data_IF_014277783780
#
_entry.id   IF_014277783780
#
_cell.length_a   1.000
_cell.length_b   1.000
_cell.length_c   1.000
_cell.angle_alpha   90.00
_cell.angle_beta   90.00
_cell.angle_gamma   90.00
#
_symmetry.space_group_name_H-M   'P 1'
#
loop_
_entity.id
_entity.type
_entity.pdbx_description
1 polymer ?
#
# COMPACT_ATOMS: atom_id res chain seq x y z
N UNK A 1 48.92 1.11 -14.65
CA UNK A 1 48.00 2.08 -14.60
C UNK A 1 46.30 2.24 -14.57
N UNK A 2 45.96 2.08 -13.17
CA UNK A 2 44.45 2.27 -12.97
C UNK A 2 43.69 2.26 -14.11
N UNK A 3 42.91 2.38 -14.74
CA UNK A 3 42.27 2.61 -15.69
C UNK A 3 40.91 3.34 -15.15
N UNK A 4 40.21 4.40 -15.74
CA UNK A 4 39.64 5.09 -15.26
C UNK A 4 38.03 4.78 -15.27
N UNK A 5 37.37 4.98 -14.34
CA UNK A 5 35.78 4.31 -14.05
C UNK A 5 35.19 4.36 -15.47
N UNK A 6 35.42 5.39 -16.48
CA UNK A 6 35.08 5.18 -17.41
C UNK A 6 35.11 4.55 -18.33
N UNK A 7 36.18 3.79 -18.63
CA UNK A 7 36.64 3.37 -19.55
C UNK A 7 36.81 1.75 -18.84
N UNK A 8 36.44 1.53 -18.04
CA UNK A 8 35.71 0.24 -17.31
C UNK A 8 34.12 -0.30 -17.03
N UNK A 9 33.24 1.55 -17.34
CA UNK A 9 31.76 1.00 -17.38
C UNK A 9 31.31 2.13 -18.45
N UNK A 10 31.52 1.74 -19.91
CA UNK A 10 31.21 2.55 -20.99
C UNK A 10 29.94 3.14 -21.51
N UNK A 11 29.03 1.84 -20.71
CA UNK A 11 27.47 2.32 -20.90
C UNK A 11 27.16 2.73 -19.55
N UNK A 12 27.66 3.30 -18.50
CA UNK A 12 26.86 4.20 -17.79
C UNK A 12 28.46 4.76 -16.99
N UNK A 13 28.61 5.98 -17.95
CA UNK A 13 29.61 6.65 -17.64
C UNK A 13 29.54 7.81 -16.68
N UNK A 14 28.09 8.37 -16.30
CA UNK A 14 27.82 9.14 -15.57
C UNK A 14 27.78 9.00 -13.75
N UNK A 15 28.43 9.56 -12.90
CA UNK A 15 27.90 9.01 -11.54
C UNK A 15 27.67 10.40 -10.95
N UNK A 16 27.04 9.99 -10.29
CA UNK A 16 25.94 10.95 -9.22
C UNK A 16 26.22 10.83 -7.59
N UNK A 17 26.89 11.57 -6.81
CA UNK A 17 26.93 11.18 -5.12
C UNK A 17 25.94 12.23 -4.18
N UNK A 18 25.41 11.18 -3.42
CA UNK A 18 24.18 11.78 -2.81
C UNK A 18 24.95 11.41 -1.39
N UNK A 19 24.76 12.31 -0.38
CA UNK A 19 25.45 12.27 0.78
C UNK A 19 23.66 12.46 1.86
N UNK A 20 23.61 11.18 2.53
CA UNK A 20 22.02 11.57 3.76
C UNK A 20 23.28 11.96 5.26
N UNK A 21 22.11 12.32 6.02
CA UNK A 21 22.28 12.19 7.09
C UNK A 21 22.32 10.88 8.24
N UNK A 22 22.64 10.17 8.92
CA UNK A 22 22.76 9.33 9.84
C UNK A 22 20.97 8.61 9.70
N UNK A 23 19.97 9.64 9.81
CA UNK A 23 18.61 9.50 10.38
C UNK A 23 18.33 9.19 8.59
N UNK A 24 18.08 10.06 7.81
CA UNK A 24 17.94 9.88 6.33
C UNK A 24 18.49 8.86 5.59
N UNK A 25 19.17 8.20 6.10
CA UNK A 25 19.81 6.93 5.81
C UNK A 25 19.43 5.55 6.04
N UNK A 26 18.91 5.63 7.54
CA UNK A 26 18.48 4.85 8.46
C UNK A 26 16.85 4.70 7.54
N UNK A 27 16.19 5.95 7.42
CA UNK A 27 14.63 5.91 6.71
C UNK A 27 14.85 5.14 5.26
N UNK A 28 15.80 5.56 4.39
CA UNK A 28 16.32 5.31 3.04
C UNK A 28 16.44 4.08 3.11
N UNK A 29 17.15 3.44 3.73
CA UNK A 29 17.81 1.81 3.96
C UNK A 29 16.48 1.28 4.40
N UNK A 30 15.50 1.53 5.61
CA UNK A 30 14.57 1.03 5.78
C UNK A 30 13.71 0.41 4.86
N UNK A 31 13.09 1.54 3.75
CA UNK A 31 12.87 1.92 2.21
C UNK A 31 12.91 0.47 1.75
N UNK A 32 14.63 0.66 1.48
CA UNK A 32 15.52 -0.50 0.53
C UNK A 32 15.06 -1.68 0.85
N UNK A 33 15.61 -1.93 1.93
CA UNK A 33 15.36 -3.69 2.45
C UNK A 33 13.68 -3.82 2.31
N UNK A 34 12.60 -3.04 2.15
CA UNK A 34 11.32 -3.61 2.29
C UNK A 34 10.77 -4.02 0.58
N UNK A 35 11.75 -3.30 -0.35
CA UNK A 35 11.35 -3.70 -1.45
C UNK A 35 12.57 -4.56 -2.00
N UNK A 36 13.64 -4.97 -1.80
CA UNK A 36 14.64 -6.03 -1.92
C UNK A 36 13.79 -7.20 -1.29
N UNK A 37 13.26 -7.12 -0.09
CA UNK A 37 12.76 -8.71 0.43
C UNK A 37 11.35 -8.92 -0.62
N UNK A 38 10.62 -7.73 -1.00
CA UNK A 38 9.41 -7.86 -1.57
C UNK A 38 10.15 -8.75 -3.27
N UNK A 39 11.48 -8.59 -3.80
CA UNK A 39 12.01 -9.12 -4.95
C UNK A 39 12.97 -10.35 -4.78
N UNK A 40 12.49 -11.04 -3.74
CA UNK A 40 13.20 -12.46 -3.18
C UNK A 40 14.35 -12.22 -2.98
N UNK A 41 14.96 -10.94 -2.74
CA UNK A 41 15.96 -10.54 -1.99
C UNK A 41 17.20 -10.04 -2.90
N UNK A 42 17.23 -10.17 -4.34
CA UNK A 42 17.94 -9.92 -5.91
C UNK A 42 17.68 -8.32 -6.19
N UNK A 43 18.45 -7.49 -5.15
CA UNK A 43 18.26 -5.99 -5.99
C UNK A 43 19.49 -5.43 -5.29
N UNK A 44 19.88 -4.73 -5.84
CA UNK A 44 21.08 -3.72 -5.32
C UNK A 44 20.89 -2.47 -4.66
N UNK A 45 21.10 -1.59 -4.04
CA UNK A 45 20.79 0.07 -3.38
C UNK A 45 20.63 0.75 -5.14
N UNK A 46 21.73 0.28 -5.19
CA UNK A 46 22.10 1.53 -6.64
C UNK A 46 21.34 0.98 -7.90
N UNK A 47 20.40 0.24 -7.82
CA UNK A 47 19.62 -0.19 -9.16
C UNK A 47 18.24 0.25 -8.64
N UNK A 48 17.98 0.10 -7.35
CA UNK A 48 17.19 0.60 -6.84
C UNK A 48 16.59 2.06 -6.90
N UNK A 49 17.93 2.40 -6.01
CA UNK A 49 18.02 4.38 -6.40
C UNK A 49 17.75 4.60 -7.93
N UNK A 50 18.44 4.32 -8.53
CA UNK A 50 18.42 4.21 -10.46
C UNK A 50 16.99 4.47 -10.85
N UNK A 51 16.42 3.09 -10.57
CA UNK A 51 15.05 2.74 -10.87
C UNK A 51 13.72 3.71 -10.22
N UNK A 52 14.17 4.36 -9.23
CA UNK A 52 13.56 5.47 -8.44
C UNK A 52 13.81 7.46 -8.83
N UNK A 53 14.93 7.71 -9.56
CA UNK A 53 15.54 8.41 -9.96
C UNK A 53 14.69 8.39 -11.49
N UNK A 54 14.57 7.34 -11.86
CA UNK A 54 13.74 7.13 -13.24
C UNK A 54 12.38 7.08 -13.50
N UNK A 55 12.19 6.70 -12.61
CA UNK A 55 10.58 6.00 -12.45
C UNK A 55 9.55 7.17 -11.15
N UNK A 56 10.50 8.40 -10.77
CA UNK A 56 9.85 8.96 -9.96
C UNK A 56 9.21 10.35 -10.79
N UNK A 57 7.78 9.89 -11.09
CA UNK A 57 7.08 10.71 -11.33
C UNK A 57 6.01 10.57 -10.17
N UNK A 58 6.16 11.14 -8.67
CA UNK A 58 5.24 10.96 -8.04
C UNK A 58 3.80 10.69 -8.72
N UNK A 59 3.08 9.28 -8.65
CA UNK A 59 1.75 9.58 -9.07
C UNK A 59 0.56 9.99 -7.59
N UNK A 60 0.76 10.97 -7.61
CA UNK A 60 -0.56 11.26 -6.66
C UNK A 60 -1.60 10.41 -7.25
N UNK A 61 -1.64 9.20 -6.60
CA UNK A 61 -3.22 8.81 -6.71
C UNK A 61 -3.99 9.00 -5.96
N UNK A 62 -5.31 10.05 -6.38
CA UNK A 62 -6.15 10.28 -5.50
C UNK A 62 -7.24 9.15 -6.41
N UNK A 63 -7.16 8.37 -5.06
CA UNK A 63 -8.48 7.20 -4.66
C UNK A 63 -9.83 8.21 -4.95
N UNK A 64 -10.74 7.92 -5.71
CA UNK A 64 -11.57 9.20 -5.67
C UNK A 64 -12.85 7.66 -4.24
N UNK A 65 -12.15 7.28 -3.17
CA UNK A 65 -12.94 6.61 -2.25
C UNK A 65 -12.67 8.02 -1.25
N UNK A 66 -14.12 8.50 -0.61
CA UNK A 66 -13.82 9.52 0.17
C UNK A 66 -13.61 8.62 1.10
N UNK A 67 -12.73 8.99 2.14
CA UNK A 67 -12.20 8.47 3.69
C UNK A 67 -13.62 8.54 4.59
N UNK A 68 -14.34 9.81 4.41
CA UNK A 68 -15.55 9.97 5.37
C UNK A 68 -16.67 9.07 5.06
N UNK A 69 -17.11 9.28 3.80
CA UNK A 69 -17.72 8.00 3.69
C UNK A 69 -17.85 6.68 4.44
N UNK A 70 -16.59 5.92 3.94
CA UNK A 70 -15.97 4.48 4.35
C UNK A 70 -16.34 4.12 5.34
N UNK A 71 -15.68 5.50 6.79
CA UNK A 71 -15.76 5.82 7.86
C UNK A 71 -16.95 5.41 8.69
N UNK A 72 -18.22 6.47 7.51
CA UNK A 72 -19.65 6.07 7.94
C UNK A 72 -19.82 4.47 8.10
N UNK A 73 -19.87 3.94 6.82
CA UNK A 73 -20.12 2.91 6.44
C UNK A 73 -19.57 1.76 7.51
N UNK A 74 -18.71 1.65 7.68
CA UNK A 74 -17.35 0.95 8.59
C UNK A 74 -18.52 0.87 10.01
N UNK A 75 -18.69 1.79 10.28
CA UNK A 75 -19.26 2.81 12.14
C UNK A 75 -20.05 1.90 11.91
N UNK A 76 -21.25 2.29 11.22
CA UNK A 76 -22.37 1.52 11.06
C UNK A 76 -22.60 0.48 10.65
N UNK A 77 -21.61 -0.56 10.28
CA UNK A 77 -21.51 -1.90 10.57
C UNK A 77 -21.21 -2.64 11.72
N UNK A 78 -20.11 -2.01 12.37
CA UNK A 78 -20.04 -2.14 13.47
C UNK A 78 -20.76 -1.88 14.75
N UNK A 79 -21.65 -0.98 14.51
CA UNK A 79 -22.37 -0.40 15.10
C UNK A 79 -23.81 -1.85 15.80
N UNK A 80 -24.10 -2.51 14.76
CA UNK A 80 -24.71 -3.89 14.17
C UNK A 80 -24.67 -4.28 14.95
N UNK A 81 -23.00 -4.85 14.74
CA UNK A 81 -22.61 -6.11 15.52
C UNK A 81 -22.37 -5.92 16.92
N UNK A 82 -22.10 -4.56 17.65
CA UNK A 82 -22.16 -4.40 19.04
C UNK A 82 -23.34 -4.63 19.40
N UNK A 83 -24.02 -3.61 18.99
CA UNK A 83 -25.45 -4.11 19.53
C UNK A 83 -26.05 -5.67 19.61
N UNK A 84 -25.91 -6.78 18.73
CA UNK A 84 -26.26 -8.40 18.89
C UNK A 84 -25.70 -8.77 19.58
N UNK A 85 -24.07 -8.26 19.91
CA UNK A 85 -23.07 -8.88 20.92
C UNK A 85 -23.91 -8.24 22.67
N UNK A 86 -24.33 -7.38 22.49
CA UNK A 86 -24.86 -6.62 23.43
C UNK A 86 -26.18 -7.02 24.08
N UNK A 87 -26.94 -7.45 23.13
CA UNK A 87 -28.77 -8.19 23.10
C UNK A 87 -27.71 -9.80 24.16
N UNK A 88 -26.90 -10.44 22.81
CA UNK A 88 -26.60 -11.74 23.72
C UNK A 88 -25.99 -11.88 24.83
N UNK A 89 -25.06 -10.71 25.08
CA UNK A 89 -24.25 -10.95 26.13
C UNK A 89 -25.57 -10.59 27.82
N UNK A 90 -26.21 -9.84 27.07
CA UNK A 90 -27.51 -9.65 27.96
C UNK A 90 -28.55 -10.51 28.94
N UNK A 91 -28.68 -11.18 27.88
CA UNK A 91 -29.81 -12.00 27.30
C UNK A 91 -29.21 -13.38 28.19
N UNK A 92 -27.86 -13.62 27.76
CA UNK A 92 -27.22 -14.92 27.99
C UNK A 92 -28.02 -16.40 26.58
N UNK A 93 -28.65 -15.60 25.64
CA UNK A 93 -28.81 -16.01 24.42
C UNK A 93 -29.06 -15.62 23.06
N UNK A 94 -28.65 -16.51 22.34
CA UNK A 94 -27.87 -16.35 21.17
C UNK A 94 -29.44 -17.06 20.00
N UNK A 95 -30.05 -16.04 19.33
CA UNK A 95 -30.63 -16.45 18.25
C UNK A 95 -30.20 -17.33 17.32
N UNK A 96 -30.84 -18.08 16.23
CA UNK A 96 -30.75 -18.16 14.63
C UNK A 96 -30.58 -16.70 14.02
N UNK A 97 -31.58 -15.92 14.04
CA UNK A 97 -31.39 -14.22 13.75
C UNK A 97 -30.37 -13.79 13.70
N UNK A 98 -29.99 -13.78 15.23
CA UNK A 98 -28.82 -12.73 15.60
C UNK A 98 -27.46 -13.22 14.57
N UNK A 99 -27.39 -14.92 14.59
CA UNK A 99 -26.25 -15.60 13.60
C UNK A 99 -26.04 -14.74 12.39
N UNK A 100 -27.48 -15.38 11.56
CA UNK A 100 -27.74 -14.30 10.63
C UNK A 100 -27.11 -12.88 10.33
N UNK A 101 -27.86 -12.27 11.24
CA UNK A 101 -27.54 -10.96 10.94
C UNK A 101 -26.05 -10.30 11.13
N UNK A 102 -25.31 -10.87 11.96
CA UNK A 102 -24.13 -10.80 12.05
C UNK A 102 -23.02 -11.22 10.88
N UNK A 103 -23.46 -12.86 10.07
CA UNK A 103 -23.37 -12.91 8.58
C UNK A 103 -23.44 -12.20 7.74
N UNK A 104 -24.74 -11.06 7.55
CA UNK A 104 -25.32 -10.39 6.81
C UNK A 104 -24.27 -8.74 6.61
N UNK A 105 -23.76 -8.71 8.05
CA UNK A 105 -22.89 -7.63 8.45
C UNK A 105 -21.55 -7.98 7.88
N UNK A 106 -21.27 -8.74 8.57
CA UNK A 106 -19.87 -9.36 7.51
C UNK A 106 -19.52 -9.53 6.49
N UNK A 107 -20.44 -10.04 5.12
CA UNK A 107 -20.79 -9.64 4.14
C UNK A 107 -20.71 -8.28 3.37
N UNK A 108 -21.77 -7.54 3.98
CA UNK A 108 -21.60 -6.31 3.76
C UNK A 108 -20.00 -5.27 3.84
N UNK A 109 -19.18 -5.35 5.05
CA UNK A 109 -18.52 -5.45 5.38
C UNK A 109 -17.03 -6.50 4.51
N UNK A 110 -17.00 -7.19 3.94
CA UNK A 110 -16.07 -8.24 3.27
C UNK A 110 -16.26 -7.66 1.54
N UNK A 111 -17.69 -6.92 1.35
CA UNK A 111 -18.10 -6.67 -0.21
C UNK A 111 -17.28 -4.91 0.31
N UNK A 112 -17.86 -3.96 1.18
CA UNK A 112 -16.94 -2.87 0.75
C UNK A 112 -15.32 -2.75 0.85
N UNK A 113 -14.86 -3.55 1.73
CA UNK A 113 -13.48 -3.85 1.79
C UNK A 113 -12.98 -3.88 0.15
N UNK A 114 -13.44 -4.89 -0.48
CA UNK A 114 -13.26 -5.70 -2.06
C UNK A 114 -13.71 -4.51 -2.91
N UNK A 115 -14.52 -3.76 -2.43
CA UNK A 115 -14.78 -2.58 -3.37
C UNK A 115 -13.87 -1.61 -3.28
N UNK A 116 -13.47 -1.01 -2.24
CA UNK A 116 -12.21 -0.17 -2.15
C UNK A 116 -10.66 -0.87 -2.71
N UNK A 117 -10.57 -1.96 -2.20
CA UNK A 117 -9.21 -2.82 -3.20
C UNK A 117 -9.51 -2.37 -4.44
N UNK A 118 -10.51 -2.95 -5.44
CA UNK A 118 -10.54 -2.20 -7.06
C UNK A 118 -10.62 -0.97 -7.92
N UNK A 119 -11.48 -0.23 -6.77
CA UNK A 119 -10.89 1.40 -7.03
C UNK A 119 -9.89 1.38 -6.80
N UNK A 120 -8.81 1.27 -5.68
CA UNK A 120 -7.74 1.72 -5.42
C UNK A 120 -6.60 1.28 -6.60
N UNK A 121 -6.77 -0.40 -7.19
CA UNK A 121 -6.12 -0.83 -7.80
C UNK A 121 -6.47 -0.29 -9.21
N UNK A 122 -7.36 -0.21 -9.83
CA UNK A 122 -7.89 0.60 -10.80
C UNK A 122 -7.35 1.94 -10.61
N UNK A 123 -7.15 2.91 -9.83
CA UNK A 123 -6.61 4.42 -9.91
C UNK A 123 -5.28 4.06 -9.88
N UNK A 124 -4.48 2.96 -9.44
CA UNK A 124 -2.93 2.64 -9.53
C UNK A 124 -2.90 2.05 -11.05
N UNK A 125 -3.77 1.66 -11.81
CA UNK A 125 -3.57 0.98 -12.96
C UNK A 125 -3.64 2.46 -14.06
N UNK A 126 -4.63 3.11 -14.14
CA UNK A 126 -5.17 4.41 -14.51
C UNK A 126 -3.87 5.34 -14.73
N UNK A 127 -3.21 5.63 -13.40
CA UNK A 127 -2.20 6.69 -13.30
C UNK A 127 -0.78 5.68 -13.88
N UNK A 128 -0.88 4.48 -13.83
CA UNK A 128 0.71 3.80 -14.79
C UNK A 128 0.12 4.38 -16.26
N UNK A 129 -0.60 4.43 -16.97
CA UNK A 129 -0.93 4.47 -18.33
C UNK A 129 -1.11 6.12 -18.37
N UNK A 130 -0.98 7.09 -17.76
CA UNK A 130 -1.17 8.25 -17.75
C UNK A 130 0.66 8.77 -17.67
N UNK A 131 1.62 8.18 -16.87
CA UNK A 131 2.78 8.07 -16.69
C UNK A 131 3.77 7.76 -17.81
N UNK A 132 3.40 6.85 -19.07
CA UNK A 132 3.97 6.53 -20.49
C UNK A 132 3.62 7.59 -21.93
N UNK A 133 2.60 8.34 -21.51
CA UNK A 133 2.74 9.20 -23.04
C UNK A 133 3.16 10.37 -22.38
#
# INVERSE_FOLDING_TARGET
MAMSWRESHPNRCRRKTVTFTPDEWAEANRFYQRVKRSRGGVLSFSAHARALLIDAHTVMVTVALDPGMVRADMARIGNNINQIAHVANATGLITSGDVARVLDSQRELTALLLRMCRERDEAVEAARWRSST
#
